data_IF_127382861855
#
_entry.id   IF_127382861855
#
_cell.length_a   1.000
_cell.length_b   1.000
_cell.length_c   1.000
_cell.angle_alpha   90.00
_cell.angle_beta   90.00
_cell.angle_gamma   90.00
#
_symmetry.space_group_name_H-M   'P 1'
#
loop_
_entity.id
_entity.type
_entity.pdbx_description
1 polymer ?
2 non-polymer ?
3 water ?
#
# COMPACT_ATOMS: atom_id res chain seq x y z
N UNK A 1 1.96 7.93 14.25
CA UNK A 1 1.42 6.60 14.64
C UNK A 1 2.58 5.75 15.01
N UNK A 2 2.90 4.75 14.18
CA UNK A 2 4.01 3.90 14.48
C UNK A 2 5.23 4.40 13.68
N UNK A 3 6.47 4.28 14.25
CA UNK A 3 7.67 4.75 13.53
C UNK A 3 7.85 4.23 12.12
N UNK A 4 7.39 3.02 11.85
CA UNK A 4 7.53 2.51 10.49
C UNK A 4 6.65 3.29 9.51
N UNK A 5 5.49 3.74 9.96
CA UNK A 5 4.64 4.55 9.13
C UNK A 5 5.21 5.97 8.95
N UNK A 6 5.83 6.51 10.01
CA UNK A 6 6.46 7.82 9.87
C UNK A 6 7.59 7.71 8.86
N UNK A 7 8.37 6.63 8.97
CA UNK A 7 9.46 6.45 8.00
C UNK A 7 8.91 6.31 6.58
N UNK A 8 7.89 5.44 6.43
CA UNK A 8 7.25 5.27 5.14
C UNK A 8 6.80 6.58 4.49
N UNK A 9 6.20 7.45 5.31
CA UNK A 9 5.63 8.67 4.77
C UNK A 9 6.67 9.66 4.34
N UNK A 10 7.82 9.62 4.97
CA UNK A 10 8.90 10.58 4.64
C UNK A 10 9.90 10.13 3.58
N UNK A 11 9.81 8.90 3.09
CA UNK A 11 10.71 8.46 2.01
C UNK A 11 10.60 9.46 0.89
N UNK A 12 11.68 9.61 0.14
CA UNK A 12 11.60 10.56 -1.01
C UNK A 12 11.35 9.71 -2.23
N UNK A 13 10.11 9.67 -2.64
CA UNK A 13 9.63 8.86 -3.77
C UNK A 13 9.79 9.53 -5.11
N UNK A 14 10.14 8.74 -6.14
CA UNK A 14 10.19 9.29 -7.51
C UNK A 14 9.90 8.16 -8.46
N UNK A 15 9.71 8.52 -9.73
CA UNK A 15 9.42 7.50 -10.75
C UNK A 15 10.67 6.75 -11.22
N UNK A 16 11.82 7.03 -10.64
CA UNK A 16 12.99 6.27 -11.01
C UNK A 16 12.96 4.88 -10.41
N UNK A 17 13.03 3.87 -11.27
CA UNK A 17 13.08 2.46 -10.84
C UNK A 17 14.58 2.17 -11.01
N UNK A 18 15.31 1.88 -9.94
CA UNK A 18 16.74 1.62 -10.16
C UNK A 18 17.02 0.32 -10.88
N UNK A 19 18.25 0.20 -11.38
CA UNK A 19 18.67 -1.00 -12.11
C UNK A 19 19.06 -2.12 -11.13
N UNK A 20 18.03 -2.68 -10.54
CA UNK A 20 18.18 -3.73 -9.54
C UNK A 20 18.14 -5.14 -10.15
N UNK A 21 18.51 -6.14 -9.35
CA UNK A 21 18.45 -7.51 -9.78
C UNK A 21 17.02 -7.75 -10.24
N UNK A 22 16.81 -8.52 -11.29
CA UNK A 22 15.46 -8.80 -11.76
C UNK A 22 14.46 -9.29 -10.71
N UNK A 23 14.90 -10.15 -9.81
CA UNK A 23 13.99 -10.63 -8.77
C UNK A 23 13.53 -9.48 -7.87
N UNK A 24 14.42 -8.56 -7.54
CA UNK A 24 14.06 -7.42 -6.70
C UNK A 24 13.11 -6.52 -7.48
N UNK A 25 13.37 -6.33 -8.77
CA UNK A 25 12.44 -5.55 -9.58
C UNK A 25 11.08 -6.19 -9.59
N UNK A 26 11.03 -7.52 -9.70
CA UNK A 26 9.76 -8.20 -9.76
C UNK A 26 8.98 -7.93 -8.47
N UNK A 27 9.68 -7.96 -7.34
CA UNK A 27 9.03 -7.65 -6.07
C UNK A 27 8.49 -6.20 -6.11
N UNK A 28 9.34 -5.26 -6.45
CA UNK A 28 8.93 -3.87 -6.40
C UNK A 28 7.89 -3.47 -7.39
N UNK A 29 7.87 -4.12 -8.55
CA UNK A 29 6.91 -3.74 -9.58
C UNK A 29 5.61 -4.50 -9.57
N UNK A 30 5.46 -5.47 -8.67
CA UNK A 30 4.24 -6.26 -8.63
C UNK A 30 2.99 -5.41 -8.70
N UNK A 31 2.04 -5.75 -9.58
CA UNK A 31 0.81 -4.97 -9.67
C UNK A 31 -0.26 -5.55 -8.78
N UNK A 32 0.04 -5.53 -7.48
CA UNK A 32 -0.90 -6.03 -6.49
C UNK A 32 -0.23 -5.64 -5.17
N UNK A 33 -0.94 -5.86 -4.08
CA UNK A 33 -0.35 -5.73 -2.77
C UNK A 33 0.61 -6.93 -2.62
N UNK A 34 1.30 -6.97 -1.49
CA UNK A 34 2.22 -8.05 -1.20
C UNK A 34 1.64 -9.25 -0.54
N UNK A 35 0.37 -9.21 -0.18
CA UNK A 35 -0.23 -10.32 0.55
C UNK A 35 -0.03 -11.73 0.02
N UNK A 36 -0.46 -11.97 -1.19
CA UNK A 36 -0.35 -13.32 -1.69
C UNK A 36 1.08 -13.70 -2.04
N UNK A 37 1.90 -12.76 -2.52
CA UNK A 37 3.29 -13.12 -2.80
C UNK A 37 4.02 -13.42 -1.49
N UNK A 38 3.70 -12.74 -0.39
CA UNK A 38 4.32 -13.05 0.88
C UNK A 38 3.83 -14.44 1.36
N UNK A 39 2.54 -14.77 1.15
CA UNK A 39 2.05 -16.10 1.51
C UNK A 39 2.84 -17.16 0.75
N UNK A 40 3.21 -16.88 -0.50
CA UNK A 40 3.95 -17.82 -1.34
C UNK A 40 5.35 -18.11 -0.83
N UNK A 41 5.79 -17.36 0.18
CA UNK A 41 7.07 -17.62 0.81
C UNK A 41 6.87 -18.73 1.88
N UNK A 42 5.66 -19.26 1.93
CA UNK A 42 5.32 -20.33 2.87
C UNK A 42 5.00 -19.76 4.23
N UNK A 43 4.18 -18.73 4.21
CA UNK A 43 3.89 -17.99 5.42
C UNK A 43 2.45 -17.65 5.53
N UNK A 44 2.00 -17.48 6.76
CA UNK A 44 0.66 -17.02 7.05
C UNK A 44 0.78 -15.50 7.22
N UNK A 45 0.00 -14.77 6.44
CA UNK A 45 0.01 -13.31 6.45
C UNK A 45 -1.08 -12.71 7.29
N UNK A 46 -0.72 -11.76 8.14
CA UNK A 46 -1.65 -11.12 9.05
C UNK A 46 -1.45 -9.61 9.09
N UNK A 47 -2.49 -8.93 9.57
CA UNK A 47 -2.50 -7.50 9.69
C UNK A 47 -2.50 -7.00 11.15
N UNK A 48 -1.63 -6.04 11.46
CA UNK A 48 -1.63 -5.34 12.75
C UNK A 48 -2.20 -3.97 12.34
N UNK A 49 -3.33 -3.60 12.91
CA UNK A 49 -3.98 -2.34 12.56
C UNK A 49 -3.36 -1.15 13.30
N UNK A 50 -2.82 -0.18 12.57
CA UNK A 50 -2.19 0.98 13.21
C UNK A 50 -3.18 2.12 13.25
N UNK A 51 -3.90 2.34 12.16
CA UNK A 51 -4.99 3.33 12.22
C UNK A 51 -5.96 3.12 11.03
N UNK A 52 -7.26 3.29 11.22
CA UNK A 52 -8.18 3.21 10.10
C UNK A 52 -9.35 4.10 10.39
N UNK A 53 -9.79 4.87 9.41
CA UNK A 53 -10.96 5.72 9.60
C UNK A 53 -11.01 6.76 8.52
N UNK A 54 -12.09 7.50 8.50
CA UNK A 54 -12.24 8.60 7.58
C UNK A 54 -11.49 9.78 8.08
N UNK A 55 -10.81 10.44 7.15
CA UNK A 55 -10.02 11.61 7.48
C UNK A 55 -10.25 12.71 6.47
N UNK A 56 -9.77 13.90 6.83
CA UNK A 56 -9.86 15.08 5.97
C UNK A 56 -8.56 15.28 5.24
N UNK A 57 -8.51 16.24 4.32
CA UNK A 57 -7.29 16.50 3.57
C UNK A 57 -6.07 16.76 4.42
N UNK A 58 -6.30 17.38 5.58
CA UNK A 58 -5.20 17.72 6.46
C UNK A 58 -4.41 16.54 6.99
N UNK A 59 -4.94 15.33 6.87
CA UNK A 59 -4.20 14.17 7.36
C UNK A 59 -3.56 13.37 6.25
N UNK A 60 -3.67 13.82 5.00
CA UNK A 60 -3.05 13.10 3.85
C UNK A 60 -2.18 14.03 3.02
N UNK A 61 -1.25 14.75 3.65
CA UNK A 61 -0.42 15.64 2.86
C UNK A 61 0.38 15.02 1.74
N UNK A 62 0.88 13.81 1.95
CA UNK A 62 1.65 13.15 0.92
C UNK A 62 0.77 12.69 -0.26
N UNK A 63 -0.42 12.20 0.05
CA UNK A 63 -1.28 11.67 -1.00
C UNK A 63 -2.16 12.66 -1.71
N UNK A 64 -2.45 13.77 -1.05
CA UNK A 64 -3.37 14.74 -1.64
C UNK A 64 -2.99 15.25 -3.00
N UNK A 65 -1.71 15.53 -3.25
CA UNK A 65 -1.37 16.01 -4.61
C UNK A 65 -1.60 14.95 -5.68
N UNK A 66 -1.73 13.70 -5.25
CA UNK A 66 -1.86 12.59 -6.18
C UNK A 66 -3.29 12.06 -6.30
N UNK A 67 -4.23 12.66 -5.59
CA UNK A 67 -5.61 12.19 -5.61
C UNK A 67 -6.58 13.32 -5.87
N UNK A 68 -7.84 13.00 -6.18
CA UNK A 68 -8.79 14.11 -6.35
C UNK A 68 -8.88 14.80 -4.98
N UNK A 69 -9.15 16.10 -5.01
CA UNK A 69 -9.32 16.93 -3.81
C UNK A 69 -10.79 16.88 -3.46
N UNK A 70 -11.12 16.26 -2.33
CA UNK A 70 -12.51 16.14 -1.93
C UNK A 70 -12.58 16.18 -0.40
N UNK A 71 -13.76 16.05 0.20
CA UNK A 71 -13.90 16.24 1.62
C UNK A 71 -13.38 15.15 2.53
N UNK A 72 -13.48 13.89 2.09
CA UNK A 72 -13.13 12.77 2.96
C UNK A 72 -12.43 11.68 2.20
N UNK A 73 -11.62 10.97 2.97
CA UNK A 73 -10.85 9.85 2.50
C UNK A 73 -10.82 8.77 3.56
N UNK A 74 -10.80 7.52 3.13
CA UNK A 74 -10.54 6.46 4.07
C UNK A 74 -9.02 6.28 4.15
N UNK A 75 -8.44 6.39 5.35
CA UNK A 75 -7.01 6.22 5.60
C UNK A 75 -6.81 4.95 6.40
N UNK A 76 -5.96 4.06 5.93
CA UNK A 76 -5.68 2.80 6.57
C UNK A 76 -4.18 2.61 6.66
N UNK A 77 -3.66 2.45 7.88
CA UNK A 77 -2.24 2.16 8.08
C UNK A 77 -2.13 0.85 8.82
N UNK A 78 -1.28 -0.03 8.30
CA UNK A 78 -1.09 -1.34 8.90
C UNK A 78 0.35 -1.75 8.91
N UNK A 79 0.65 -2.75 9.75
CA UNK A 79 1.89 -3.49 9.62
C UNK A 79 1.42 -4.88 9.10
N UNK A 80 2.12 -5.44 8.12
CA UNK A 80 1.80 -6.74 7.50
C UNK A 80 2.90 -7.72 7.93
N UNK A 81 2.46 -8.83 8.57
CA UNK A 81 3.39 -9.83 9.11
C UNK A 81 3.25 -11.14 8.39
N UNK A 82 4.37 -11.86 8.41
CA UNK A 82 4.47 -13.21 7.83
C UNK A 82 4.89 -14.12 8.97
N UNK A 83 4.02 -15.08 9.29
CA UNK A 83 4.24 -15.93 10.46
C UNK A 83 4.61 -15.08 11.69
N UNK A 84 3.90 -13.95 11.80
CA UNK A 84 4.03 -13.06 12.96
C UNK A 84 5.20 -12.13 13.01
N UNK A 85 6.01 -12.12 11.94
CA UNK A 85 7.19 -11.27 11.84
C UNK A 85 6.80 -10.12 10.93
N UNK A 86 7.01 -8.88 11.38
CA UNK A 86 6.62 -7.74 10.52
C UNK A 86 7.50 -7.67 9.30
N UNK A 87 6.85 -7.60 8.12
CA UNK A 87 7.57 -7.51 6.85
C UNK A 87 7.30 -6.24 6.08
N UNK A 88 6.19 -5.55 6.36
CA UNK A 88 5.86 -4.38 5.55
C UNK A 88 4.97 -3.46 6.36
N UNK A 89 5.11 -2.17 6.06
CA UNK A 89 4.18 -1.17 6.57
C UNK A 89 3.44 -0.65 5.36
N UNK A 90 2.11 -0.54 5.53
CA UNK A 90 1.26 -0.09 4.41
C UNK A 90 0.35 1.02 4.78
N UNK A 91 0.23 1.97 3.88
CA UNK A 91 -0.65 3.10 4.07
C UNK A 91 -1.50 3.33 2.83
N UNK A 92 -2.81 3.19 3.00
CA UNK A 92 -3.74 3.29 1.88
C UNK A 92 -4.63 4.45 2.06
N UNK A 93 -4.83 5.24 1.00
CA UNK A 93 -5.71 6.43 1.09
C UNK A 93 -6.71 6.29 -0.04
N UNK A 94 -7.99 6.24 0.31
CA UNK A 94 -9.06 6.04 -0.66
C UNK A 94 -10.04 7.18 -0.64
N UNK A 95 -10.10 7.97 -1.72
CA UNK A 95 -11.10 9.07 -1.73
C UNK A 95 -12.50 8.45 -1.51
N UNK A 96 -13.37 9.15 -0.80
CA UNK A 96 -14.71 8.58 -0.62
C UNK A 96 -15.40 8.36 -2.00
N UNK A 97 -15.11 9.19 -2.99
CA UNK A 97 -15.71 8.95 -4.33
C UNK A 97 -15.35 7.62 -4.94
N UNK A 98 -14.29 6.96 -4.46
CA UNK A 98 -13.89 5.64 -4.99
C UNK A 98 -14.69 4.54 -4.30
N UNK A 99 -15.31 4.83 -3.16
CA UNK A 99 -16.06 3.82 -2.41
C UNK A 99 -17.47 3.60 -2.96
N UNK A 100 -17.55 2.78 -3.99
CA UNK A 100 -18.83 2.46 -4.64
C UNK A 100 -18.66 1.05 -5.21
N UNK A 101 -19.77 0.35 -5.35
CA UNK A 101 -19.68 -0.98 -5.91
C UNK A 101 -18.80 -1.87 -5.08
N UNK A 102 -18.11 -2.80 -5.70
CA UNK A 102 -17.25 -3.67 -4.92
C UNK A 102 -16.20 -2.91 -4.09
N UNK A 103 -15.80 -1.73 -4.58
CA UNK A 103 -14.78 -0.94 -3.91
C UNK A 103 -15.27 -0.39 -2.56
N UNK A 104 -16.56 -0.52 -2.25
CA UNK A 104 -17.01 -0.14 -0.92
C UNK A 104 -16.25 -1.00 0.10
N UNK A 105 -15.82 -2.20 -0.30
CA UNK A 105 -15.12 -3.07 0.64
C UNK A 105 -13.79 -2.51 1.12
N UNK A 106 -13.22 -1.55 0.40
CA UNK A 106 -11.96 -0.99 0.85
C UNK A 106 -12.07 -0.35 2.23
N UNK A 107 -13.28 0.01 2.70
CA UNK A 107 -13.40 0.61 4.02
C UNK A 107 -13.84 -0.43 5.05
N UNK A 108 -14.02 -1.66 4.61
CA UNK A 108 -14.50 -2.74 5.47
C UNK A 108 -13.56 -3.93 5.58
N UNK A 109 -12.29 -3.75 5.23
CA UNK A 109 -11.34 -4.87 5.25
C UNK A 109 -11.04 -5.39 6.65
N UNK A 110 -11.00 -4.49 7.62
CA UNK A 110 -10.62 -4.89 8.96
C UNK A 110 -9.23 -5.55 8.88
N UNK A 111 -9.07 -6.67 9.56
CA UNK A 111 -7.82 -7.37 9.55
C UNK A 111 -7.58 -8.24 8.34
N UNK A 112 -8.46 -8.15 7.33
CA UNK A 112 -8.21 -8.86 6.09
C UNK A 112 -7.15 -8.09 5.33
N UNK A 113 -6.07 -8.77 4.90
CA UNK A 113 -5.04 -8.02 4.16
C UNK A 113 -5.45 -7.71 2.75
N UNK A 114 -5.25 -6.47 2.31
CA UNK A 114 -5.61 -6.05 0.99
C UNK A 114 -4.94 -6.90 -0.09
N UNK A 115 -5.64 -7.09 -1.22
CA UNK A 115 -5.08 -7.72 -2.39
C UNK A 115 -6.13 -7.76 -3.48
N UNK A 116 -5.64 -7.99 -4.69
CA UNK A 116 -6.55 -8.15 -5.83
C UNK A 116 -7.50 -9.34 -5.63
N UNK A 117 -7.06 -10.35 -4.87
CA UNK A 117 -7.87 -11.54 -4.59
C UNK A 117 -9.20 -11.22 -3.89
N UNK A 118 -9.33 -10.02 -3.34
CA UNK A 118 -10.56 -9.60 -2.68
C UNK A 118 -11.53 -8.93 -3.67
N UNK A 119 -11.06 -8.57 -4.86
CA UNK A 119 -11.86 -7.85 -5.83
C UNK A 119 -11.94 -8.69 -7.12
N UNK A 120 -12.74 -9.75 -7.08
CA UNK A 120 -12.83 -10.69 -8.20
C UNK A 120 -13.59 -10.19 -9.39
N UNK A 121 -14.24 -9.04 -9.25
CA UNK A 121 -15.00 -8.48 -10.35
C UNK A 121 -14.53 -7.07 -10.72
N UNK A 122 -13.34 -6.71 -10.30
CA UNK A 122 -12.82 -5.37 -10.56
C UNK A 122 -11.51 -5.39 -11.27
N UNK A 123 -11.40 -4.57 -12.30
CA UNK A 123 -10.10 -4.43 -12.95
C UNK A 123 -9.15 -3.66 -12.03
N UNK A 124 -7.89 -3.97 -12.09
CA UNK A 124 -6.90 -3.23 -11.33
C UNK A 124 -5.85 -2.74 -12.31
N UNK A 125 -5.61 -1.43 -12.39
CA UNK A 125 -4.55 -0.90 -13.22
C UNK A 125 -3.70 0.03 -12.32
N UNK A 126 -2.54 0.47 -12.80
CA UNK A 126 -1.69 1.31 -11.98
C UNK A 126 -1.34 2.50 -12.83
N UNK A 127 -1.64 3.70 -12.35
CA UNK A 127 -1.29 4.91 -13.08
C UNK A 127 0.20 5.14 -13.09
N UNK A 128 0.88 4.86 -11.98
CA UNK A 128 2.33 5.06 -11.93
C UNK A 128 2.82 4.35 -10.68
N UNK A 129 4.11 4.12 -10.63
CA UNK A 129 4.74 3.59 -9.43
C UNK A 129 5.98 4.44 -9.17
N UNK A 130 6.16 4.78 -7.91
CA UNK A 130 7.33 5.51 -7.48
C UNK A 130 8.05 4.62 -6.49
N UNK A 131 9.37 4.77 -6.45
CA UNK A 131 10.24 4.00 -5.55
C UNK A 131 11.01 5.00 -4.69
N UNK A 132 11.27 4.64 -3.44
CA UNK A 132 12.05 5.49 -2.53
C UNK A 132 12.90 4.56 -1.68
N UNK A 133 13.87 5.13 -0.96
CA UNK A 133 14.74 4.33 -0.08
C UNK A 133 15.18 5.18 1.11
N UNK A 134 15.20 4.57 2.29
CA UNK A 134 15.65 5.29 3.48
C UNK A 134 16.30 4.28 4.43
N UNK A 135 17.46 4.63 4.99
CA UNK A 135 18.17 3.74 5.92
C UNK A 135 18.30 2.30 5.43
N UNK A 136 18.51 2.13 4.13
CA UNK A 136 18.68 0.81 3.57
C UNK A 136 17.38 0.12 3.21
N UNK A 137 16.23 0.76 3.45
CA UNK A 137 14.93 0.12 3.19
C UNK A 137 14.24 0.71 1.99
N UNK A 138 13.75 -0.19 1.13
CA UNK A 138 12.99 0.18 -0.03
C UNK A 138 11.53 0.43 0.33
N UNK A 139 10.95 1.44 -0.33
CA UNK A 139 9.51 1.67 -0.27
C UNK A 139 8.99 1.96 -1.68
N UNK A 140 7.68 1.87 -1.86
CA UNK A 140 7.10 2.23 -3.16
C UNK A 140 5.77 2.90 -2.93
N UNK A 141 5.34 3.69 -3.92
CA UNK A 141 4.11 4.47 -3.81
C UNK A 141 3.41 4.33 -5.14
N UNK A 142 2.16 3.92 -5.11
CA UNK A 142 1.41 3.66 -6.35
C UNK A 142 0.08 4.32 -6.35
N UNK A 143 -0.34 4.91 -7.47
CA UNK A 143 -1.76 5.28 -7.60
C UNK A 143 -2.40 4.13 -8.41
N UNK A 144 -3.29 3.40 -7.77
CA UNK A 144 -3.99 2.25 -8.36
C UNK A 144 -5.39 2.63 -8.73
N UNK A 145 -5.95 1.92 -9.70
CA UNK A 145 -7.33 2.09 -10.06
C UNK A 145 -8.04 0.77 -9.98
N UNK A 146 -9.12 0.72 -9.21
CA UNK A 146 -9.98 -0.47 -9.10
C UNK A 146 -11.22 -0.06 -9.83
N UNK A 147 -11.59 -0.79 -10.89
CA UNK A 147 -12.72 -0.42 -11.76
C UNK A 147 -12.65 1.05 -12.18
N UNK A 148 -11.44 1.50 -12.47
CA UNK A 148 -11.24 2.86 -12.91
C UNK A 148 -11.14 3.96 -11.85
N UNK A 149 -11.32 3.61 -10.58
CA UNK A 149 -11.39 4.60 -9.49
C UNK A 149 -10.08 4.60 -8.76
N UNK A 150 -9.52 5.77 -8.46
CA UNK A 150 -8.23 5.87 -7.79
C UNK A 150 -8.12 5.65 -6.32
N UNK A 151 -6.96 5.13 -5.93
CA UNK A 151 -6.59 5.02 -4.54
C UNK A 151 -5.09 5.10 -4.50
N UNK A 152 -4.57 5.50 -3.36
CA UNK A 152 -3.12 5.60 -3.19
C UNK A 152 -2.67 4.52 -2.21
N UNK A 153 -1.61 3.79 -2.55
CA UNK A 153 -1.04 2.76 -1.72
C UNK A 153 0.44 3.01 -1.60
N UNK A 154 0.94 3.17 -0.37
CA UNK A 154 2.38 3.33 -0.13
C UNK A 154 2.80 2.15 0.75
N UNK A 155 3.94 1.55 0.47
CA UNK A 155 4.42 0.40 1.19
C UNK A 155 5.90 0.58 1.47
N UNK A 156 6.27 0.18 2.67
CA UNK A 156 7.68 0.17 3.08
C UNK A 156 8.06 -1.26 3.44
N UNK A 157 9.16 -1.76 2.87
CA UNK A 157 9.60 -3.16 3.11
C UNK A 157 10.53 -3.17 4.30
N UNK A 158 10.10 -3.82 5.35
CA UNK A 158 10.83 -3.81 6.62
C UNK A 158 12.02 -4.72 6.51
N UNK A 159 12.96 -4.56 7.45
CA UNK A 159 14.20 -5.36 7.36
C UNK A 159 14.08 -6.87 7.24
N UNK A 160 13.08 -7.50 7.86
CA UNK A 160 12.96 -8.95 7.78
C UNK A 160 12.32 -9.44 6.50
N UNK A 161 11.85 -8.52 5.66
CA UNK A 161 11.13 -8.97 4.44
C UNK A 161 12.09 -9.62 3.44
N UNK A 162 11.53 -10.41 2.49
CA UNK A 162 12.34 -11.13 1.50
C UNK A 162 13.05 -10.38 0.44
N UNK A 163 12.87 -9.07 0.41
CA UNK A 163 13.54 -8.29 -0.59
C UNK A 163 15.01 -8.14 -0.25
N UNK A 164 15.39 -8.32 1.01
CA UNK A 164 16.75 -8.04 1.41
C UNK A 164 17.63 -9.28 1.47
X LIG B 1 -3.44 -3.67 3.71
X LIG B 1 -3.69 -2.51 3.96
X LIG B 1 -4.17 -4.62 4.12
X LIG B 1 -2.21 -4.00 2.93
X LIG B 1 -1.41 -2.95 2.37
X LIG B 1 -0.33 -3.24 1.61
X LIG B 1 0.02 -4.59 1.35
X LIG B 1 -0.78 -5.63 1.91
X LIG B 1 -1.87 -5.32 2.67
X LIG B 1 1.10 -4.91 0.61
#
# INVERSE_FOLDING_TARGET
SHPALTQLRALRYSKEIPALDPQLLDWLLLEDSMTKRFEQQGKTVSVTMIREGFVEQNEIPEELPLLPKESRYWLREILLSADGEPWLAGRTVVPVSTLSGPELALQKLGKTPLGRYLFTSSTLTRDFIEIGRDAGLWGRRSRLRLSGKPLLLTELFLPASPLY
PHB C1' O1' O2' C1 C2 C3 C4 C5 C6 O4
#
